data_IF_882751277683
#
_entry.id   IF_882751277683
#
_cell.length_a   1.000
_cell.length_b   1.000
_cell.length_c   1.000
_cell.angle_alpha   90.00
_cell.angle_beta   90.00
_cell.angle_gamma   90.00
#
_symmetry.space_group_name_H-M   'P 1'
#
loop_
_entity.id
_entity.type
_entity.pdbx_description
1 polymer ?
#
# COMPACT_ATOMS: atom_id res chain seq x y z
N UNK A 1 12.99 13.02 -20.05
CA UNK A 1 13.00 11.82 -18.74
C UNK A 1 12.19 10.34 -19.90
N UNK A 2 12.96 9.35 -19.92
CA UNK A 2 12.55 8.18 -20.60
C UNK A 2 11.50 7.90 -20.14
N UNK A 3 10.38 7.63 -18.93
CA UNK A 3 9.35 7.50 -18.36
C UNK A 3 9.16 7.74 -17.27
N UNK A 4 7.76 8.57 -17.71
CA UNK A 4 7.37 9.07 -16.41
C UNK A 4 6.72 8.70 -15.09
N UNK A 5 6.85 7.28 -15.42
CA UNK A 5 6.18 6.61 -14.18
C UNK A 5 6.62 4.84 -13.88
N UNK A 6 7.26 4.31 -12.64
CA UNK A 6 7.37 3.35 -12.67
C UNK A 6 6.14 2.91 -12.02
N UNK A 7 6.26 1.23 -12.54
CA UNK A 7 4.81 0.16 -11.83
C UNK A 7 5.59 -0.94 -11.01
N UNK A 8 4.89 -0.89 -10.03
CA UNK A 8 5.60 -2.17 -9.12
C UNK A 8 4.07 -2.88 -8.83
N UNK A 9 4.29 -4.42 -8.88
CA UNK A 9 3.60 -4.93 -8.03
C UNK A 9 3.80 -6.08 -7.80
N UNK A 10 3.57 -6.52 -6.49
CA UNK A 10 4.20 -7.89 -5.81
C UNK A 10 2.31 -8.44 -5.32
N UNK A 11 2.31 -9.85 -5.72
CA UNK A 11 1.62 -10.35 -5.01
C UNK A 11 1.66 -11.11 -4.07
N UNK A 12 0.92 -11.17 -3.00
CA UNK A 12 0.69 -12.26 -1.50
C UNK A 12 1.31 -13.83 -2.15
N UNK A 13 1.95 -14.38 -1.16
CA UNK A 13 2.33 -15.52 -1.28
C UNK A 13 2.29 -15.92 0.25
N UNK A 14 1.89 -17.30 0.58
CA UNK A 14 1.81 -17.71 1.89
C UNK A 14 3.22 -18.12 2.41
N UNK A 15 3.99 -18.23 1.72
CA UNK A 15 5.73 -18.38 2.50
C UNK A 15 6.26 -17.08 2.66
N UNK A 16 5.54 -15.77 2.26
CA UNK A 16 6.00 -14.33 3.11
C UNK A 16 4.59 -13.42 3.66
N UNK A 17 4.21 -14.24 4.55
CA UNK A 17 2.60 -13.26 4.73
C UNK A 17 3.18 -12.31 5.12
N UNK A 18 3.89 -11.95 5.65
CA UNK A 18 4.79 -10.41 6.27
C UNK A 18 4.16 -9.44 5.07
N UNK A 19 4.58 -9.97 4.12
CA UNK A 19 4.37 -8.83 2.93
C UNK A 19 3.36 -9.14 2.08
N UNK A 20 2.26 -8.02 2.42
CA UNK A 20 1.15 -8.00 1.38
C UNK A 20 0.99 -8.08 0.18
N UNK A 21 0.13 -8.17 -0.50
CA UNK A 21 -0.36 -8.35 -2.24
C UNK A 21 0.08 -6.26 -1.84
N UNK A 22 0.94 -5.87 -2.75
CA UNK A 22 1.34 -4.51 -2.69
C UNK A 22 1.11 -3.91 -4.46
N UNK A 23 0.72 -2.67 -4.84
CA UNK A 23 0.62 -2.35 -5.82
C UNK A 23 1.46 -0.56 -5.72
N UNK A 24 2.39 -0.68 -6.63
CA UNK A 24 2.80 0.97 -6.77
C UNK A 24 3.10 1.95 -7.95
N UNK A 25 3.15 3.10 -7.83
CA UNK A 25 3.41 3.56 -9.04
C UNK A 25 4.34 4.69 -8.13
N UNK A 26 5.92 5.11 -9.26
CA UNK A 26 6.46 5.71 -8.90
C UNK A 26 7.06 6.84 -10.08
N UNK A 27 6.50 7.92 -9.65
CA UNK A 27 6.87 8.68 -10.49
C UNK A 27 8.29 10.15 -10.18
N UNK A 28 8.32 10.71 -10.48
CA UNK A 28 9.42 11.64 -10.54
C UNK A 28 9.76 12.68 -8.92
N UNK A 29 7.89 13.09 -8.70
CA UNK A 29 8.26 13.39 -7.49
C UNK A 29 7.71 12.79 -6.13
N UNK A 30 6.09 12.19 -6.60
CA UNK A 30 5.90 11.10 -5.45
C UNK A 30 5.75 9.68 -5.92
N UNK A 31 5.46 8.92 -5.00
CA UNK A 31 5.09 7.43 -5.41
C UNK A 31 3.99 7.09 -3.93
N UNK A 32 3.01 6.38 -4.95
CA UNK A 32 2.20 6.32 -4.00
C UNK A 32 2.12 4.40 -3.94
N UNK A 33 1.23 4.35 -3.24
CA UNK A 33 1.60 2.32 -2.65
C UNK A 33 0.20 2.36 -2.46
N UNK A 34 -0.50 1.10 -2.56
CA UNK A 34 -2.32 0.69 -1.83
C UNK A 34 -2.07 -0.72 -1.98
N UNK A 35 -2.68 -1.11 -1.16
CA UNK A 35 -2.68 -3.19 -0.44
C UNK A 35 -4.15 -3.37 -1.10
N UNK A 36 -4.14 -4.67 -1.60
CA UNK A 36 -4.77 -5.47 -1.80
C UNK A 36 -5.37 -6.15 -0.66
N UNK A 37 -6.18 -6.13 -0.03
CA UNK A 37 -7.18 -6.89 0.99
C UNK A 37 -6.49 -6.54 2.47
N UNK A 38 -5.76 -5.31 2.79
CA UNK A 38 -4.98 -4.92 4.02
C UNK A 38 -6.33 -4.23 4.76
N UNK A 39 -6.38 -4.47 5.90
CA UNK A 39 -7.33 -3.22 6.63
C UNK A 39 -6.17 -2.51 7.70
N UNK A 40 -5.81 -1.43 6.88
CA UNK A 40 -4.86 -0.04 7.35
C UNK A 40 -4.70 0.71 6.35
N UNK A 41 -3.64 1.41 6.32
CA UNK A 41 -3.54 2.24 5.27
C UNK A 41 -2.78 2.50 4.28
N UNK A 42 -3.18 3.02 2.95
CA UNK A 42 -1.98 3.47 1.83
C UNK A 42 -1.04 3.95 2.12
N UNK A 43 -0.11 4.57 1.49
CA UNK A 43 1.01 5.25 1.30
C UNK A 43 1.07 6.18 0.02
N UNK A 44 1.70 7.54 0.85
CA UNK A 44 2.07 8.15 -0.29
C UNK A 44 3.46 8.77 0.16
N UNK A 45 4.58 9.30 -0.49
CA UNK A 45 6.12 9.35 -0.12
C UNK A 45 6.18 10.68 -1.02
N UNK A 46 7.04 11.72 -0.72
CA UNK A 46 7.21 12.66 -1.71
C UNK A 46 8.70 12.53 -1.57
N UNK A 47 9.35 11.52 -2.69
CA UNK A 47 10.45 11.37 -2.63
C UNK A 47 11.64 11.95 -3.14
N UNK A 48 11.11 13.73 -3.48
CA UNK A 48 12.43 14.89 -3.89
C UNK A 48 12.24 15.37 -2.21
N UNK A 49 11.46 15.25 -1.53
CA UNK A 49 11.66 16.16 -0.01
C UNK A 49 12.28 15.12 1.16
N UNK A 50 11.76 13.62 1.11
CA UNK A 50 12.02 12.37 1.80
C UNK A 50 12.18 10.69 1.05
N UNK A 51 13.87 11.33 0.80
CA UNK A 51 14.12 9.91 -0.21
C UNK A 51 14.29 9.05 0.45
N UNK A 52 13.99 9.04 1.67
CA UNK A 52 14.27 7.79 2.80
C UNK A 52 12.89 7.29 2.96
N UNK A 53 11.88 7.88 2.24
CA UNK A 53 10.63 7.54 2.73
C UNK A 53 9.90 6.94 3.80
N UNK A 54 10.49 7.95 5.11
CA UNK A 54 10.19 8.22 6.40
C UNK A 54 8.80 8.72 6.38
N UNK A 55 8.25 9.89 5.59
CA UNK A 55 7.22 10.29 6.06
C UNK A 55 6.06 9.93 5.09
N UNK A 56 5.21 9.40 5.60
CA UNK A 56 3.77 8.98 4.98
C UNK A 56 2.97 9.89 5.03
N UNK A 57 2.64 10.51 4.08
CA UNK A 57 1.80 11.99 3.30
C UNK A 57 0.19 11.75 3.19
N UNK A 58 -0.37 10.22 2.97
CA UNK A 58 -1.18 9.74 2.43
C UNK A 58 -2.85 10.38 3.33
N UNK A 59 -2.51 10.94 4.64
CA UNK A 59 -3.51 11.53 5.74
C UNK A 59 -3.73 12.84 4.94
N UNK A 60 -2.43 13.72 4.74
CA UNK A 60 -2.75 14.80 4.17
C UNK A 60 -3.82 15.38 3.22
N UNK A 61 -4.73 16.27 3.94
CA UNK A 61 -5.91 16.78 3.28
C UNK A 61 -5.54 17.64 1.95
N UNK A 62 -4.30 18.28 1.70
CA UNK A 62 -3.88 19.10 0.88
C UNK A 62 -3.36 18.07 -0.17
N UNK A 63 -3.06 16.83 -0.31
CA UNK A 63 -2.35 15.85 -1.05
C UNK A 63 -3.65 15.24 -1.58
N UNK A 64 -4.93 15.13 -1.05
CA UNK A 64 -5.68 14.59 -1.61
C UNK A 64 -5.54 14.15 -3.54
N UNK A 65 -5.67 15.61 -4.35
CA UNK A 65 -5.70 15.33 -5.86
C UNK A 65 -4.58 14.91 -6.46
N UNK A 66 -3.67 14.52 -5.08
CA UNK A 66 -2.10 13.83 -6.04
C UNK A 66 -2.59 12.35 -5.49
N UNK A 67 -3.33 12.23 -4.91
CA UNK A 67 -3.02 10.66 -4.31
C UNK A 67 -4.49 10.36 -5.46
N UNK A 68 -5.48 11.06 -5.52
CA UNK A 68 -6.36 10.41 -6.74
C UNK A 68 -5.62 9.84 -8.00
N UNK A 69 -5.04 11.61 -9.10
CA UNK A 69 -3.91 11.18 -9.64
C UNK A 69 -3.55 9.89 -9.95
N UNK A 70 -2.62 9.76 -8.90
CA UNK A 70 -1.80 8.61 -8.81
C UNK A 70 -2.41 7.09 -8.64
N UNK A 71 -3.72 7.05 -8.15
CA UNK A 71 -4.28 6.03 -7.97
C UNK A 71 -5.07 5.66 -9.45
N UNK A 72 -5.32 6.59 -10.06
CA UNK A 72 -6.43 6.31 -11.23
C UNK A 72 -4.81 6.14 -12.51
N UNK A 73 -4.13 6.79 -12.34
CA UNK A 73 -2.37 6.51 -13.01
C UNK A 73 -2.53 4.90 -13.05
N UNK A 74 -2.53 4.61 -11.40
CA UNK A 74 -1.65 2.97 -11.37
C UNK A 74 -2.70 1.82 -11.81
N UNK A 75 -4.19 2.49 -11.77
CA UNK A 75 -4.69 1.62 -12.24
C UNK A 75 -4.99 1.61 -13.69
N UNK A 76 -4.70 2.50 -14.34
CA UNK A 76 -5.04 2.57 -15.36
C UNK A 76 -4.06 1.93 -16.30
N UNK A 77 -2.90 1.87 -15.85
CA UNK A 77 -1.46 1.03 -15.93
C UNK A 77 -1.49 -0.22 -15.60
N UNK A 78 -1.96 -1.05 -14.52
CA UNK A 78 -2.67 -2.38 -14.39
C UNK A 78 -3.50 -2.25 -15.53
N UNK A 79 -4.21 -1.80 -16.00
CA UNK A 79 -5.31 -2.08 -16.72
C UNK A 79 -4.50 -2.49 -18.61
N UNK A 80 -3.66 -2.04 -18.69
CA UNK A 80 -2.83 -1.69 -19.92
C UNK A 80 -1.97 -2.94 -19.65
N UNK A 81 -1.62 -3.52 -18.65
CA UNK A 81 -0.65 -4.40 -18.48
C UNK A 81 -1.19 -5.65 -18.03
N UNK A 82 -2.54 -5.76 -17.65
CA UNK A 82 -3.24 -6.88 -17.99
C UNK A 82 -2.85 -7.33 -16.30
N UNK A 83 -2.63 -6.52 -15.33
CA UNK A 83 -2.61 -6.69 -14.40
C UNK A 83 -4.08 -5.87 -13.11
N UNK A 84 -4.88 -6.61 -14.13
CA UNK A 84 -6.55 -6.15 -13.36
C UNK A 84 -7.07 -7.52 -12.85
N UNK A 85 -6.15 -8.86 -12.17
CA UNK A 85 -6.12 -10.09 -11.81
C UNK A 85 -5.39 -10.79 -11.20
N UNK A 86 -5.87 -11.05 -10.20
CA UNK A 86 -4.55 -11.52 -9.10
C UNK A 86 -4.46 -12.68 -8.85
N UNK A 87 -3.83 -13.52 -9.49
CA UNK A 87 -3.28 -14.74 -9.20
C UNK A 87 -3.65 -15.39 -8.04
N UNK A 88 -3.89 -16.70 -7.84
CA UNK A 88 -3.96 -17.75 -7.29
C UNK A 88 -2.75 -18.41 -7.15
N UNK A 89 -1.62 -18.21 -6.44
CA UNK A 89 -0.23 -18.94 -6.61
C UNK A 89 -0.48 -20.11 -5.61
N UNK A 90 -0.24 -21.69 -5.76
CA UNK A 90 -0.16 -22.48 -5.30
C UNK A 90 1.33 -22.39 -3.79
N UNK A 91 0.71 -21.95 -2.61
CA UNK A 91 2.11 -22.33 -1.88
C UNK A 91 3.16 -23.44 -2.13
N UNK A 92 4.26 -22.82 -1.98
CA UNK A 92 5.74 -24.06 -1.93
C UNK A 92 6.26 -23.94 -0.89
N UNK A 93 6.73 -25.31 0.35
CA UNK A 93 7.58 -25.40 1.12
C UNK A 93 7.01 -24.14 2.08
N UNK A 94 7.77 -24.03 3.34
CA UNK A 94 7.14 -23.54 4.62
C UNK A 94 7.43 -21.84 4.90
N UNK A 95 6.11 -21.69 4.96
CA UNK A 95 5.85 -20.55 5.89
C UNK A 95 6.62 -19.79 6.52
N UNK A 96 7.20 -18.64 6.51
CA UNK A 96 7.60 -17.57 7.47
C UNK A 96 6.80 -16.75 8.55
N UNK A 97 6.03 -17.38 8.89
CA UNK A 97 4.87 -16.61 9.73
C UNK A 97 5.33 -16.35 11.45
N UNK A 98 6.60 -16.46 11.29
CA UNK A 98 7.40 -16.99 12.91
C UNK A 98 7.59 -14.90 13.29
N UNK A 99 7.36 -15.06 14.44
CA UNK A 99 8.24 -13.84 15.39
C UNK A 99 8.77 -14.08 16.49
N UNK A 100 9.63 -12.87 16.62
CA UNK A 100 11.01 -12.92 17.64
C UNK A 100 10.63 -12.85 19.08
N UNK A 101 9.66 -13.37 20.51
CA UNK A 101 9.42 -12.76 21.63
C UNK A 101 10.22 -11.50 22.16
N UNK A 102 11.30 -11.84 21.63
CA UNK A 102 12.44 -10.10 22.47
C UNK A 102 12.21 -9.20 21.11
N UNK A 103 11.71 -8.75 20.22
CA UNK A 103 11.40 -7.79 18.90
C UNK A 103 9.83 -7.40 19.11
N UNK A 104 10.10 -6.49 18.70
CA UNK A 104 9.01 -5.26 18.25
C UNK A 104 7.87 -6.09 18.63
N UNK A 105 6.49 -5.46 19.27
CA UNK A 105 5.18 -5.71 18.76
C UNK A 105 4.45 -5.22 17.86
N UNK A 106 3.49 -5.69 17.46
CA UNK A 106 2.53 -5.19 16.28
C UNK A 106 2.49 -3.56 16.35
N UNK A 107 2.71 -3.02 15.32
CA UNK A 107 2.37 -1.65 15.30
C UNK A 107 0.93 -0.95 15.89
N UNK A 108 0.83 0.24 16.42
CA UNK A 108 -0.76 0.45 16.86
C UNK A 108 -1.24 1.16 15.15
N UNK A 109 -2.28 1.11 14.86
CA UNK A 109 -3.06 1.75 13.77
C UNK A 109 -2.48 3.34 13.52
N UNK A 110 -2.31 4.19 12.50
CA UNK A 110 -2.50 5.31 12.36
C UNK A 110 -3.76 6.13 12.90
N UNK A 111 -3.76 6.74 13.95
CA UNK A 111 -4.54 8.05 14.76
C UNK A 111 -5.84 8.23 13.89
N UNK A 112 -5.46 8.39 12.79
CA UNK A 112 -7.20 8.91 11.76
C UNK A 112 -7.75 8.03 11.38
N UNK A 113 -7.24 6.48 11.66
CA UNK A 113 -8.36 5.38 11.82
C UNK A 113 -8.81 4.98 12.63
N UNK A 114 -8.49 5.70 13.59
CA UNK A 114 -9.07 5.51 15.41
C UNK A 114 -10.23 5.92 15.66
N UNK A 115 -11.39 5.75 15.81
CA UNK A 115 -12.52 6.76 16.19
C UNK A 115 -13.02 6.07 17.78
N UNK A 116 -13.60 7.34 18.03
CA UNK A 116 -13.94 6.96 19.42
C UNK A 116 -15.37 6.44 19.62
N UNK A 117 -16.29 6.93 18.65
CA UNK A 117 -17.53 6.49 18.53
C UNK A 117 -17.47 5.27 17.19
N UNK A 118 -18.56 5.05 16.88
CA UNK A 118 -19.27 4.29 15.68
C UNK A 118 -19.12 5.68 14.67
N UNK A 119 -18.55 5.34 13.67
CA UNK A 119 -19.40 6.30 12.09
C UNK A 119 -20.63 5.47 11.55
N UNK A 120 -20.74 5.04 11.57
CA UNK A 120 -22.04 3.73 11.10
C UNK A 120 -23.27 4.21 12.28
N UNK A 121 -23.76 4.32 12.40
CA UNK A 121 -24.42 4.42 13.86
C UNK A 121 -26.11 2.99 13.74
N UNK A 122 -25.85 2.62 12.19
CA UNK A 122 -27.32 1.58 11.36
C UNK A 122 -26.46 0.55 11.43
N UNK A 123 -25.52 0.37 11.19
CA UNK A 123 -24.96 -1.37 11.05
C UNK A 123 -25.20 -2.13 11.59
N UNK A 124 -26.29 -2.86 11.29
CA UNK A 124 -27.13 -4.21 11.79
C UNK A 124 -25.87 -5.38 11.43
#
# INVERSE_FOLDING_TARGET
SWRDYFLYVYYWEKNFPQSPTVFALRGDRYKYITYYGLWDTDELYDIRSDPGETKNLIADSKLKPVVREMEDKLYGMLAESGGMFIPLNQPRGNSQNKRLKSRSKPGAFPGQLVVDEPINRSAR
#
